data_IF_057914725973
#
_entry.id   IF_057914725973
#
_cell.length_a   1.000
_cell.length_b   1.000
_cell.length_c   1.000
_cell.angle_alpha   90.00
_cell.angle_beta   90.00
_cell.angle_gamma   90.00
#
_symmetry.space_group_name_H-M   'P 1'
#
loop_
_entity.id
_entity.type
_entity.pdbx_description
1 polymer ?
#
# COMPACT_ATOMS: atom_id res chain seq x y z
N UNK A 1 -51.55 -22.02 -31.44
CA UNK A 1 -50.28 -21.35 -31.64
C UNK A 1 -49.93 -20.33 -30.57
N UNK A 2 -49.64 -20.90 -29.37
CA UNK A 2 -49.61 -20.67 -27.95
C UNK A 2 -47.85 -20.17 -27.77
N UNK A 3 -47.69 -18.24 -27.79
CA UNK A 3 -46.50 -18.07 -28.06
C UNK A 3 -46.50 -17.95 -26.22
N UNK A 4 -45.29 -18.58 -25.91
CA UNK A 4 -44.89 -18.23 -24.54
C UNK A 4 -44.22 -17.01 -24.25
N UNK A 5 -44.48 -16.53 -23.26
CA UNK A 5 -43.98 -15.33 -22.62
C UNK A 5 -42.72 -15.76 -21.72
N UNK A 6 -41.66 -15.35 -21.58
CA UNK A 6 -40.37 -15.57 -21.41
C UNK A 6 -40.81 -15.10 -19.71
N UNK A 7 -40.56 -15.89 -18.56
CA UNK A 7 -40.38 -16.11 -17.08
C UNK A 7 -39.17 -15.08 -16.34
N UNK A 8 -39.61 -14.17 -15.72
CA UNK A 8 -38.63 -13.34 -15.07
C UNK A 8 -37.61 -13.67 -14.62
N UNK A 9 -36.24 -13.61 -14.44
CA UNK A 9 -35.22 -14.07 -13.88
C UNK A 9 -34.90 -13.50 -12.48
N UNK A 10 -34.68 -14.64 -11.48
CA UNK A 10 -34.16 -14.15 -10.35
C UNK A 10 -33.36 -12.46 -9.57
N UNK A 11 -34.10 -11.69 -8.67
CA UNK A 11 -33.55 -10.68 -8.23
C UNK A 11 -32.43 -10.83 -7.57
N UNK A 12 -31.39 -10.35 -7.24
CA UNK A 12 -30.48 -10.51 -6.01
C UNK A 12 -30.92 -10.28 -4.92
N UNK A 13 -30.40 -10.69 -3.91
CA UNK A 13 -31.04 -9.67 -3.12
C UNK A 13 -30.49 -8.72 -2.13
N UNK A 14 -30.42 -7.59 -2.06
CA UNK A 14 -30.12 -6.52 -1.49
C UNK A 14 -30.24 -5.29 -1.92
N UNK A 15 -31.34 -4.97 -3.00
CA UNK A 15 -31.35 -3.43 -3.68
C UNK A 15 -32.12 -2.90 -2.78
N UNK A 16 -31.58 -2.19 -1.59
CA UNK A 16 -32.66 -1.44 -0.76
C UNK A 16 -33.28 -0.16 -1.24
N UNK A 17 -33.58 -0.36 -2.90
CA UNK A 17 -33.98 0.51 -3.71
C UNK A 17 -35.62 0.54 -4.12
N UNK A 18 -36.21 -0.47 -3.55
CA UNK A 18 -37.54 -1.05 -3.71
C UNK A 18 -38.94 -0.14 -2.92
N UNK A 19 -38.56 -0.06 -1.51
CA UNK A 19 -39.61 0.87 -0.86
C UNK A 19 -39.79 2.70 -1.45
N UNK A 20 -39.78 2.74 -2.67
CA UNK A 20 -40.12 4.85 -2.10
C UNK A 20 -40.93 5.05 -3.63
N UNK A 21 -41.87 4.23 -4.15
CA UNK A 21 -42.85 4.12 -5.24
C UNK A 21 -43.88 3.15 -5.27
N UNK A 22 -44.75 3.45 -4.12
CA UNK A 22 -45.65 3.09 -4.41
C UNK A 22 -46.95 4.21 -3.59
N UNK A 23 -46.06 5.52 -3.74
CA UNK A 23 -47.26 6.38 -2.63
C UNK A 23 -46.69 7.73 -3.87
N UNK A 24 -47.43 8.18 -5.28
CA UNK A 24 -47.97 8.80 -5.86
C UNK A 24 -48.46 8.35 -7.14
N UNK A 25 -49.53 8.44 -7.06
CA UNK A 25 -50.73 9.44 -7.81
C UNK A 25 -50.99 9.32 -9.48
N UNK A 26 -52.31 8.42 -9.55
CA UNK A 26 -53.05 8.58 -11.07
C UNK A 26 -52.72 10.18 -10.93
N UNK A 27 -52.93 10.45 -12.62
CA UNK A 27 -53.04 11.28 -13.53
C UNK A 27 -52.33 10.97 -14.90
N UNK A 28 -53.49 10.76 -16.00
CA UNK A 28 -52.99 11.04 -17.34
C UNK A 28 -52.42 11.68 -18.05
N UNK A 29 -51.64 12.01 -19.01
CA UNK A 29 -51.52 12.32 -20.32
C UNK A 29 -50.27 12.60 -21.06
N UNK A 30 -50.91 12.30 -22.20
CA UNK A 30 -50.22 11.84 -23.47
C UNK A 30 -49.17 13.28 -23.90
N UNK A 31 -47.93 13.14 -23.81
CA UNK A 31 -46.82 13.94 -24.77
C UNK A 31 -45.84 13.48 -25.17
N UNK A 32 -45.62 13.25 -26.58
CA UNK A 32 -44.68 13.63 -27.15
C UNK A 32 -43.14 13.80 -26.73
N UNK A 33 -42.03 13.03 -26.21
CA UNK A 33 -41.11 14.25 -25.68
C UNK A 33 -39.88 12.64 -25.83
N UNK A 34 -39.23 12.61 -26.93
CA UNK A 34 -37.95 11.23 -26.74
C UNK A 34 -37.28 11.92 -25.91
N UNK A 35 -37.40 11.91 -24.15
CA UNK A 35 -36.20 11.54 -23.17
C UNK A 35 -35.03 10.68 -23.13
N UNK A 36 -34.18 11.10 -24.30
CA UNK A 36 -32.91 10.26 -24.20
C UNK A 36 -32.92 9.94 -22.71
N UNK A 37 -32.38 8.56 -22.60
CA UNK A 37 -32.06 7.50 -21.80
C UNK A 37 -30.52 8.06 -21.34
N UNK A 38 -29.94 9.49 -20.60
CA UNK A 38 -29.16 9.91 -20.28
C UNK A 38 -28.99 8.42 -19.04
N UNK A 39 -28.12 7.23 -19.54
CA UNK A 39 -27.48 6.62 -18.84
C UNK A 39 -26.49 7.03 -17.72
N UNK A 40 -26.55 7.83 -16.58
CA UNK A 40 -25.34 8.25 -16.27
C UNK A 40 -24.40 7.08 -15.70
N UNK A 41 -23.70 7.29 -17.08
CA UNK A 41 -22.39 6.61 -16.78
C UNK A 41 -21.85 5.99 -15.22
N UNK A 42 -21.89 5.22 -14.62
CA UNK A 42 -21.06 4.87 -13.19
C UNK A 42 -19.72 5.11 -13.61
N UNK A 43 -19.07 5.60 -12.66
CA UNK A 43 -17.48 6.52 -12.61
C UNK A 43 -16.78 5.23 -12.26
N UNK A 44 -17.25 4.26 -13.14
CA UNK A 44 -15.88 3.22 -13.41
C UNK A 44 -14.83 3.86 -14.39
N UNK A 45 -14.09 4.78 -13.79
CA UNK A 45 -12.73 5.32 -14.92
C UNK A 45 -12.03 3.95 -14.50
N UNK A 46 -11.13 3.26 -15.68
CA UNK A 46 -10.17 2.15 -15.03
C UNK A 46 -9.36 3.43 -14.76
N UNK A 47 -8.97 3.68 -13.73
CA UNK A 47 -7.74 4.19 -13.11
C UNK A 47 -6.44 4.08 -13.69
N UNK A 48 -5.48 4.54 -14.06
CA UNK A 48 -4.25 4.02 -14.18
C UNK A 48 -3.23 3.36 -13.29
N UNK A 49 -4.04 1.88 -12.55
CA UNK A 49 -3.82 1.59 -11.37
C UNK A 49 -2.84 0.35 -10.77
N UNK A 50 -2.20 -0.03 -12.14
CA UNK A 50 -1.56 -1.69 -11.86
C UNK A 50 -0.13 -1.47 -12.38
N UNK A 51 0.51 -0.52 -13.11
CA UNK A 51 1.72 0.08 -13.52
C UNK A 51 2.72 0.46 -12.41
N UNK A 52 1.93 1.06 -11.08
CA UNK A 52 2.82 1.90 -10.02
C UNK A 52 3.33 0.41 -9.24
N UNK A 53 2.40 -0.36 -9.15
CA UNK A 53 3.13 -1.87 -8.12
C UNK A 53 4.63 -2.38 -8.38
N UNK A 54 4.87 -2.70 -10.02
CA UNK A 54 5.59 -3.29 -10.39
C UNK A 54 7.03 -2.29 -10.49
N UNK A 55 6.82 -0.65 -10.68
CA UNK A 55 7.95 -0.13 -10.54
C UNK A 55 8.37 0.18 -9.14
N UNK A 56 7.30 0.25 -8.22
CA UNK A 56 8.25 0.07 -6.52
C UNK A 56 9.11 -1.25 -6.36
N UNK A 57 8.52 -2.32 -6.36
CA UNK A 57 8.64 -3.76 -6.31
C UNK A 57 10.41 -3.31 -7.05
N UNK A 58 10.65 -3.20 -8.46
CA UNK A 58 12.19 -2.85 -8.67
C UNK A 58 13.18 -2.06 -7.79
N UNK A 59 12.78 -0.42 -7.17
CA UNK A 59 13.24 0.19 -6.47
C UNK A 59 13.61 -0.80 -5.29
N UNK A 60 12.47 -1.46 -4.64
CA UNK A 60 12.58 -2.16 -3.55
C UNK A 60 13.81 -2.86 -3.55
N UNK A 61 13.92 -3.54 -4.50
CA UNK A 61 14.43 -4.90 -4.59
C UNK A 61 16.00 -4.19 -4.86
N UNK A 62 16.00 -3.17 -5.85
CA UNK A 62 17.64 -2.56 -5.46
C UNK A 62 17.75 -2.36 -4.65
N UNK A 63 17.14 -1.34 -3.34
CA UNK A 63 16.97 -1.01 -1.93
C UNK A 63 17.17 -1.73 -1.37
N UNK A 64 17.07 -3.27 -1.20
CA UNK A 64 17.45 -3.86 -0.41
C UNK A 64 18.51 -4.40 -0.50
N UNK A 65 19.12 -4.70 -1.53
CA UNK A 65 20.80 -5.30 -2.15
C UNK A 65 21.56 -3.46 -1.71
N UNK A 66 20.89 -2.63 -1.53
CA UNK A 66 21.80 -1.59 -1.48
C UNK A 66 22.30 -1.67 0.78
N UNK A 67 21.00 -1.94 0.95
CA UNK A 67 21.06 -2.16 2.23
C UNK A 67 22.04 -3.06 2.66
N UNK A 68 21.77 -4.35 2.49
CA UNK A 68 22.59 -5.94 2.49
C UNK A 68 23.89 -5.65 2.57
N UNK A 69 24.41 -4.61 1.29
CA UNK A 69 25.81 -4.06 0.57
C UNK A 69 26.72 -3.69 1.80
N UNK A 70 25.31 -2.33 2.65
CA UNK A 70 25.77 -1.05 3.34
C UNK A 70 25.73 -2.00 5.08
N UNK A 71 25.23 -2.81 5.19
CA UNK A 71 25.53 -3.55 6.25
C UNK A 71 26.81 -4.50 5.88
N UNK A 72 26.99 -5.14 5.21
CA UNK A 72 28.21 -5.93 5.04
C UNK A 72 29.72 -5.41 5.42
N UNK A 73 29.43 -4.06 4.53
CA UNK A 73 30.25 -2.94 4.57
C UNK A 73 30.38 -2.79 5.91
N UNK A 74 29.85 -1.75 6.48
CA UNK A 74 29.88 -1.91 8.47
C UNK A 74 30.56 -3.00 8.89
N UNK A 75 29.87 -4.40 9.05
CA UNK A 75 30.27 -5.64 9.69
C UNK A 75 32.05 -5.80 9.63
N UNK A 76 32.40 -5.26 7.66
CA UNK A 76 33.83 -5.46 7.41
C UNK A 76 34.69 -4.83 8.06
N UNK A 77 34.21 -2.96 8.05
CA UNK A 77 35.47 -2.10 8.74
C UNK A 77 35.13 -2.30 9.98
N UNK A 78 34.45 -2.76 10.84
CA UNK A 78 34.22 -3.08 12.14
C UNK A 78 34.80 -4.08 12.49
N UNK A 79 34.77 -5.41 11.90
CA UNK A 79 36.31 -6.14 12.19
C UNK A 79 37.47 -6.33 11.51
N UNK A 80 38.10 -5.39 10.80
CA UNK A 80 39.01 -4.79 10.38
C UNK A 80 39.51 -3.60 11.73
N UNK A 81 39.21 -3.08 12.34
CA UNK A 81 39.16 -2.07 13.18
C UNK A 81 39.18 -0.76 12.79
N UNK A 82 38.93 -0.39 11.56
CA UNK A 82 39.01 0.41 10.85
C UNK A 82 37.95 1.71 11.40
N UNK A 83 39.10 3.29 11.57
CA UNK A 83 38.50 4.22 12.15
C UNK A 83 37.17 4.82 11.39
N UNK A 84 36.62 4.15 10.28
CA UNK A 84 35.50 4.57 9.56
C UNK A 84 34.34 3.61 10.14
N UNK A 85 34.39 2.50 11.05
CA UNK A 85 33.53 1.74 11.53
C UNK A 85 32.41 2.11 11.92
N UNK A 86 32.55 3.34 12.73
CA UNK A 86 31.49 3.49 13.33
C UNK A 86 30.81 4.78 12.47
N UNK A 87 31.31 5.20 11.68
CA UNK A 87 30.83 6.11 10.55
C UNK A 87 29.69 4.85 9.50
N UNK A 88 30.40 3.63 9.08
CA UNK A 88 29.73 2.86 8.19
C UNK A 88 28.34 2.18 8.77
N UNK A 89 28.49 1.95 10.45
CA UNK A 89 27.47 1.33 10.87
C UNK A 89 25.82 2.17 10.99
N UNK A 90 26.57 3.64 11.41
CA UNK A 90 25.28 4.28 11.61
C UNK A 90 25.01 4.52 10.34
N UNK A 91 25.64 4.56 8.96
CA UNK A 91 25.22 4.99 7.82
C UNK A 91 23.96 3.35 7.26
N UNK A 92 24.49 2.05 7.40
CA UNK A 92 23.53 1.20 7.91
C UNK A 92 22.30 0.86 7.93
N UNK A 93 22.68 1.51 8.95
CA UNK A 93 21.60 1.55 10.64
C UNK A 93 20.56 2.53 9.74
N UNK A 94 21.04 3.66 9.68
CA UNK A 94 19.97 4.52 9.13
C UNK A 94 19.32 4.53 7.64
N UNK A 95 19.69 3.05 6.95
CA UNK A 95 19.10 2.67 5.50
C UNK A 95 18.30 1.61 5.71
N UNK A 96 18.90 0.85 6.73
CA UNK A 96 18.09 -0.30 7.23
C UNK A 96 16.78 -0.42 7.83
N UNK A 97 16.52 0.74 9.10
CA UNK A 97 15.54 0.76 9.92
C UNK A 97 14.52 1.60 9.22
N UNK A 98 14.66 1.88 8.08
CA UNK A 98 13.04 2.76 7.23
C UNK A 98 13.01 1.80 6.35
N UNK A 99 13.94 1.06 5.54
CA UNK A 99 13.41 0.51 4.41
C UNK A 99 12.79 -1.33 4.94
N UNK A 100 13.50 -1.66 6.07
CA UNK A 100 12.81 -2.99 6.85
C UNK A 100 11.55 -2.63 6.74
N UNK A 101 10.55 -1.45 7.96
CA UNK A 101 10.03 -1.44 7.69
C UNK A 101 8.69 -1.02 6.51
N UNK A 102 9.04 -0.19 5.62
CA UNK A 102 8.57 0.05 4.03
C UNK A 102 8.27 -1.27 3.20
N UNK A 103 9.67 -2.01 3.60
CA UNK A 103 9.17 -2.98 2.62
C UNK A 103 8.24 -4.26 3.14
N UNK A 104 8.24 -3.87 4.42
CA UNK A 104 6.94 -4.85 5.16
C UNK A 104 5.53 -4.25 4.93
N UNK A 105 5.49 -2.78 4.77
CA UNK A 105 4.23 -2.60 4.85
C UNK A 105 3.80 -2.58 3.10
N UNK A 106 4.75 -2.55 2.23
CA UNK A 106 4.33 -2.56 1.04
C UNK A 106 3.65 -4.30 0.88
N UNK A 107 4.64 -5.43 0.98
CA UNK A 107 4.34 -6.96 1.62
C UNK A 107 2.93 -7.06 2.00
N UNK A 108 2.48 -6.27 2.79
CA UNK A 108 1.12 -6.38 3.17
C UNK A 108 -0.07 -5.64 2.18
N UNK A 109 0.25 -4.65 1.72
CA UNK A 109 0.11 -4.00 1.07
C UNK A 109 -0.98 -4.75 -0.60
N UNK A 110 0.64 -5.63 -0.85
CA UNK A 110 0.57 -6.47 -2.06
C UNK A 110 -0.68 -7.65 -1.92
N UNK A 111 -0.28 -8.30 -0.40
CA UNK A 111 -1.29 -9.57 -0.21
C UNK A 111 -2.83 -9.09 0.00
N UNK A 112 -2.91 -8.17 0.12
CA UNK A 112 -3.99 -7.29 0.81
C UNK A 112 -4.61 -8.09 2.20
N UNK A 113 -5.70 -8.10 2.12
CA UNK A 113 -6.22 -8.79 3.60
C UNK A 113 -5.50 -9.97 4.34
N UNK A 114 -5.29 -10.64 3.17
CA UNK A 114 -4.60 -12.32 4.10
C UNK A 114 -2.74 -11.36 4.60
N UNK A 115 -2.66 -10.90 4.71
CA UNK A 115 -1.18 -10.29 4.94
C UNK A 115 -1.38 -9.68 6.73
N UNK A 116 -2.82 -9.82 6.88
CA UNK A 116 -2.62 -9.40 8.68
C UNK A 116 -3.44 -10.33 8.89
N UNK A 117 -3.90 -11.45 8.42
CA UNK A 117 -4.29 -13.06 9.08
C UNK A 117 -3.09 -14.02 9.46
N UNK A 118 -3.36 -15.26 10.31
CA UNK A 118 -2.45 -16.38 10.78
C UNK A 118 -2.06 -17.15 9.41
N UNK A 119 -2.52 -17.09 8.63
CA UNK A 119 -1.61 -17.68 7.11
C UNK A 119 -1.13 -17.00 6.36
N UNK A 120 -0.55 -16.24 7.01
CA UNK A 120 0.35 -15.69 6.34
C UNK A 120 1.53 -14.27 7.51
N UNK A 121 2.41 -14.60 7.31
CA UNK A 121 3.77 -14.07 8.64
C UNK A 121 3.84 -12.87 8.31
N UNK A 122 3.36 -11.82 7.07
CA UNK A 122 3.92 -11.02 6.76
C UNK A 122 3.11 -9.46 8.06
N UNK A 123 2.57 -9.92 8.78
CA UNK A 123 2.43 -9.04 10.07
C UNK A 123 3.20 -9.09 11.23
N UNK A 124 3.96 -10.26 10.96
CA UNK A 124 5.37 -10.56 12.39
C UNK A 124 6.17 -9.68 11.90
N UNK A 125 6.86 -9.69 10.86
CA UNK A 125 7.32 -8.89 9.64
C UNK A 125 7.01 -7.71 10.05
N UNK A 126 6.41 -7.40 9.68
CA UNK A 126 5.92 -5.54 10.09
C UNK A 126 6.27 -5.25 11.45
N UNK A 127 5.26 -6.08 12.61
CA UNK A 127 6.12 -5.74 14.16
C UNK A 127 6.92 -5.70 14.31
N UNK A 128 8.22 -7.01 13.61
CA UNK A 128 9.62 -7.14 14.21
C UNK A 128 10.62 -5.60 13.64
N UNK A 129 9.94 -5.64 12.42
CA UNK A 129 10.58 -4.06 12.00
C UNK A 129 10.29 -2.93 12.57
N UNK A 130 9.35 -2.48 13.00
CA UNK A 130 8.99 -1.72 14.15
C UNK A 130 9.36 -2.20 15.65
N UNK A 131 9.93 -3.32 16.14
CA UNK A 131 10.21 -3.57 17.64
C UNK A 131 11.70 -3.06 17.46
N UNK A 132 12.52 -3.42 16.17
CA UNK A 132 13.83 -3.05 15.36
C UNK A 132 13.89 -1.28 15.75
N UNK A 133 13.29 -0.56 15.14
CA UNK A 133 12.81 0.70 15.20
C UNK A 133 13.15 1.28 16.69
N UNK A 134 12.27 0.76 17.71
CA UNK A 134 12.29 1.00 18.97
C UNK A 134 13.65 0.44 19.62
N UNK A 135 14.35 -0.39 19.34
CA UNK A 135 15.03 -1.08 20.00
C UNK A 135 16.48 -0.44 19.63
N UNK A 136 16.68 0.35 18.58
CA UNK A 136 17.70 0.35 17.81
C UNK A 136 17.88 2.11 17.28
N UNK A 137 16.64 2.68 17.25
CA UNK A 137 16.45 4.09 16.60
C UNK A 137 15.88 4.00 15.44
N UNK A 138 15.43 4.94 14.98
CA UNK A 138 14.78 5.49 13.56
C UNK A 138 15.77 5.59 12.53
N UNK A 139 15.70 5.91 11.23
CA UNK A 139 16.37 6.05 10.72
C UNK A 139 16.85 8.03 10.80
N UNK A 140 15.81 8.63 11.23
CA UNK A 140 16.06 9.65 12.05
C UNK A 140 16.67 10.26 12.36
N UNK A 141 17.24 9.08 13.53
CA UNK A 141 17.80 8.96 15.00
C UNK A 141 19.25 8.77 14.20
N UNK A 142 19.29 7.71 13.43
CA UNK A 142 20.91 7.68 12.75
C UNK A 142 21.25 8.85 11.93
N UNK A 143 20.76 9.21 11.03
CA UNK A 143 21.10 10.39 10.24
C UNK A 143 21.36 11.88 11.17
N UNK A 144 20.55 11.92 12.48
CA UNK A 144 20.92 12.87 13.31
C UNK A 144 22.44 12.72 14.12
N UNK A 145 22.63 11.47 14.37
CA UNK A 145 24.01 10.99 15.07
C UNK A 145 25.26 11.10 13.85
N UNK A 146 24.85 10.94 12.62
CA UNK A 146 25.76 10.76 11.49
C UNK A 146 26.39 12.61 11.47
N UNK A 147 25.15 13.36 11.34
CA UNK A 147 25.89 14.48 11.44
C UNK A 147 26.47 14.59 12.77
N UNK A 148 26.88 14.83 13.51
CA UNK A 148 27.74 14.72 14.43
C UNK A 148 28.78 14.04 14.17
N UNK A 149 28.92 12.27 13.67
CA UNK A 149 30.34 12.18 13.14
C UNK A 149 30.70 12.89 12.24
N UNK A 150 30.42 13.07 11.17
CA UNK A 150 30.89 13.76 10.01
C UNK A 150 31.12 15.59 9.89
N UNK A 151 30.59 16.11 11.04
CA UNK A 151 30.68 17.65 11.44
C UNK A 151 29.99 18.36 10.36
N UNK A 152 28.59 17.80 9.92
CA UNK A 152 27.87 18.39 9.32
C UNK A 152 26.33 19.13 10.11
N UNK A 153 25.97 19.95 9.20
CA UNK A 153 24.69 20.95 9.85
C UNK A 153 23.82 19.81 10.37
N UNK A 154 23.21 19.23 11.01
CA UNK A 154 22.10 18.59 11.28
C UNK A 154 20.87 18.86 10.46
N UNK A 155 20.02 17.96 10.14
CA UNK A 155 18.77 18.02 9.69
C UNK A 155 17.74 19.40 10.05
N UNK A 156 17.47 20.16 10.00
CA UNK A 156 16.84 21.03 10.72
C UNK A 156 14.98 20.54 10.88
#
# INVERSE_FOLDING_TARGET
>A
MTRALPSPAPTAPGCKLQRRLEEQGRGDDNTRGSRGLRLRRCPHRPGPRLDRGVARGRRRRAGVESAGAAARYAAATLAAGDPDGEIAATVAQAYCSDLAVKAAEEAIQLHAGIGMTWEHPLHLYLKRAKADQIAFGTGGDHRARLSHLVELPGPR
#
